data_IF_328882065638
#
_entry.id   IF_328882065638
#
_cell.length_a   1.000
_cell.length_b   1.000
_cell.length_c   1.000
_cell.angle_alpha   90.00
_cell.angle_beta   90.00
_cell.angle_gamma   90.00
#
_symmetry.space_group_name_H-M   'P 1'
#
loop_
_entity.id
_entity.type
_entity.pdbx_description
1 polymer ?
#
# COMPACT_ATOMS: atom_id res chain seq x y z
N UNK A 1 -28.37 73.45 -38.45
CA UNK A 1 -28.80 72.62 -38.92
C UNK A 1 -27.65 71.67 -38.57
N UNK A 2 -28.07 70.61 -37.64
CA UNK A 2 -26.90 69.63 -36.62
C UNK A 2 -27.51 68.29 -37.57
N UNK A 3 -26.67 67.69 -38.11
CA UNK A 3 -26.49 66.36 -39.28
C UNK A 3 -26.51 65.17 -38.06
N UNK A 4 -27.73 63.93 -37.94
CA UNK A 4 -27.53 63.08 -36.84
C UNK A 4 -26.66 61.88 -37.84
N UNK A 5 -25.65 61.16 -37.64
CA UNK A 5 -25.43 60.04 -38.45
C UNK A 5 -26.36 59.29 -37.48
N UNK A 6 -27.29 58.25 -38.62
CA UNK A 6 -28.14 57.24 -38.75
C UNK A 6 -27.05 56.01 -38.38
N UNK A 7 -26.98 55.59 -37.68
CA UNK A 7 -26.02 54.46 -36.73
C UNK A 7 -26.46 53.67 -37.65
N UNK A 8 -26.19 52.78 -38.66
CA UNK A 8 -26.81 51.35 -39.81
C UNK A 8 -26.55 49.99 -38.90
N UNK A 9 -26.88 50.11 -37.91
CA UNK A 9 -27.42 48.65 -36.89
C UNK A 9 -27.21 47.38 -37.96
N UNK A 10 -26.29 46.54 -38.28
CA UNK A 10 -26.30 45.42 -40.02
C UNK A 10 -26.53 44.12 -38.80
N UNK A 11 -27.62 43.69 -39.36
CA UNK A 11 -27.91 42.40 -38.45
C UNK A 11 -26.73 41.67 -38.69
N UNK A 12 -26.99 39.83 -37.81
CA UNK A 12 -26.29 38.88 -38.61
C UNK A 12 -26.67 38.17 -39.70
N UNK A 13 -25.91 38.33 -41.00
CA UNK A 13 -25.86 36.81 -41.58
C UNK A 13 -26.60 35.61 -40.96
N UNK A 14 -27.48 34.53 -41.47
CA UNK A 14 -27.44 32.74 -41.20
C UNK A 14 -26.27 32.34 -41.33
N UNK A 15 -25.31 32.63 -42.17
CA UNK A 15 -23.85 32.10 -42.34
C UNK A 15 -23.18 32.02 -41.58
N UNK A 16 -23.15 33.59 -40.75
CA UNK A 16 -22.26 34.02 -39.57
C UNK A 16 -22.66 33.12 -38.51
N UNK A 17 -23.89 32.71 -38.06
CA UNK A 17 -24.41 32.38 -36.94
C UNK A 17 -24.06 30.95 -37.21
N UNK A 18 -24.12 29.73 -38.26
CA UNK A 18 -23.76 29.41 -38.29
C UNK A 18 -22.15 28.61 -38.51
N UNK A 19 -21.69 29.72 -38.98
CA UNK A 19 -19.86 29.70 -38.96
C UNK A 19 -19.55 29.55 -36.98
N UNK A 20 -20.24 30.54 -36.18
CA UNK A 20 -19.78 30.87 -35.27
C UNK A 20 -20.49 29.73 -34.03
N UNK A 21 -21.62 29.02 -34.47
CA UNK A 21 -21.87 27.95 -33.59
C UNK A 21 -20.97 26.59 -34.05
N UNK A 22 -20.78 26.67 -35.27
CA UNK A 22 -19.89 25.28 -35.14
C UNK A 22 -18.21 26.38 -34.41
N UNK A 23 -17.64 26.96 -34.56
CA UNK A 23 -16.38 27.03 -33.49
C UNK A 23 -16.94 26.52 -32.16
N UNK A 24 -17.81 27.13 -31.89
CA UNK A 24 -18.28 27.16 -30.10
C UNK A 24 -18.26 25.36 -29.96
N UNK A 25 -18.83 24.64 -30.88
CA UNK A 25 -18.87 23.22 -30.71
C UNK A 25 -17.48 22.27 -30.78
N UNK A 26 -16.69 23.41 -31.38
CA UNK A 26 -15.28 22.53 -31.25
C UNK A 26 -14.83 23.10 -30.25
N UNK A 27 -15.16 24.32 -29.83
CA UNK A 27 -14.33 24.93 -28.55
C UNK A 27 -14.77 24.07 -27.57
N UNK A 28 -16.26 23.77 -27.32
CA UNK A 28 -16.30 22.78 -25.89
C UNK A 28 -16.10 21.85 -25.83
N UNK A 29 -16.21 21.05 -27.22
CA UNK A 29 -15.72 19.13 -27.49
C UNK A 29 -14.29 19.16 -27.01
N UNK A 30 -13.29 20.43 -27.42
CA UNK A 30 -11.97 20.34 -26.57
C UNK A 30 -11.98 19.98 -25.24
N UNK A 31 -12.67 21.44 -24.76
CA UNK A 31 -12.31 21.50 -23.34
C UNK A 31 -13.10 20.27 -22.54
N UNK A 32 -14.02 19.92 -23.26
CA UNK A 32 -14.71 18.47 -22.44
C UNK A 32 -13.95 17.72 -22.42
N UNK A 33 -13.14 17.33 -23.56
CA UNK A 33 -12.14 15.91 -23.46
C UNK A 33 -10.72 16.48 -22.36
N UNK A 34 -10.45 17.49 -22.35
CA UNK A 34 -9.23 17.89 -21.48
C UNK A 34 -10.28 18.01 -20.09
N UNK A 35 -11.71 18.31 -20.09
CA UNK A 35 -11.75 17.92 -18.50
C UNK A 35 -11.75 16.78 -18.10
N UNK A 36 -12.52 15.85 -18.99
CA UNK A 36 -12.75 13.88 -18.84
C UNK A 36 -11.10 13.78 -18.50
N UNK A 37 -10.00 14.48 -19.19
CA UNK A 37 -9.06 13.70 -18.73
C UNK A 37 -8.58 14.40 -17.79
N UNK A 38 -8.64 15.00 -17.38
CA UNK A 38 -8.03 15.98 -15.98
C UNK A 38 -9.10 15.09 -14.63
N UNK A 39 -9.94 14.82 -14.77
CA UNK A 39 -10.71 14.17 -14.06
C UNK A 39 -10.26 12.67 -14.04
N UNK A 40 -9.56 11.81 -15.03
CA UNK A 40 -9.48 10.44 -14.70
C UNK A 40 -8.20 10.73 -13.84
N UNK A 41 -7.02 11.46 -14.53
CA UNK A 41 -5.72 11.84 -14.08
C UNK A 41 -5.99 11.79 -12.01
N UNK A 42 -6.86 12.41 -11.95
CA UNK A 42 -7.15 13.12 -10.71
C UNK A 42 -7.29 11.90 -10.00
N UNK A 43 -8.61 10.97 -10.20
CA UNK A 43 -8.86 9.61 -9.60
C UNK A 43 -7.75 8.55 -10.03
N UNK A 44 -6.99 8.45 -11.02
CA UNK A 44 -5.83 7.62 -10.77
C UNK A 44 -4.72 8.04 -9.86
N UNK A 45 -4.77 9.49 -9.51
CA UNK A 45 -3.96 10.23 -8.36
C UNK A 45 -4.25 9.57 -6.88
N UNK A 46 -5.71 9.60 -6.86
CA UNK A 46 -6.26 9.11 -5.88
C UNK A 46 -6.03 7.76 -5.13
N UNK A 47 -6.19 6.93 -6.04
CA UNK A 47 -6.01 5.45 -5.88
C UNK A 47 -4.40 4.98 -5.70
N UNK A 48 -3.39 6.02 -6.68
CA UNK A 48 -2.00 6.09 -6.43
C UNK A 48 -1.19 5.93 -4.82
N UNK A 49 -2.35 7.30 -4.70
CA UNK A 49 -2.10 8.00 -2.84
C UNK A 49 -2.70 7.12 -1.98
N UNK A 50 -3.66 6.76 -1.86
CA UNK A 50 -4.11 5.47 -1.42
C UNK A 50 -3.26 3.61 -0.99
N UNK A 51 -3.42 3.25 -1.99
CA UNK A 51 -2.03 2.55 -2.81
C UNK A 51 -0.91 2.53 -1.48
N UNK A 52 -0.59 4.28 -1.67
CA UNK A 52 1.09 4.48 -0.89
C UNK A 52 1.51 4.11 0.28
N UNK A 53 -0.40 5.02 0.67
CA UNK A 53 -0.49 5.17 2.15
C UNK A 53 -0.56 3.64 2.99
N UNK A 54 -1.73 3.01 2.34
CA UNK A 54 -1.72 1.79 2.80
C UNK A 54 -0.23 0.61 2.89
N UNK A 55 0.75 0.74 1.94
CA UNK A 55 2.13 -0.27 1.85
C UNK A 55 2.98 0.43 3.39
N UNK A 56 2.90 1.84 3.06
CA UNK A 56 3.59 1.96 4.38
C UNK A 56 2.85 2.12 5.74
N UNK A 57 1.61 2.40 5.72
CA UNK A 57 1.35 1.91 7.67
C UNK A 57 1.14 0.50 8.08
N UNK A 58 0.84 -0.64 5.91
CA UNK A 58 1.38 -2.03 6.60
C UNK A 58 2.83 -2.41 7.27
N UNK A 59 3.63 -1.48 6.50
CA UNK A 59 5.10 -1.84 6.68
C UNK A 59 5.19 -1.18 8.30
N UNK A 60 5.02 -0.09 8.28
CA UNK A 60 5.25 0.66 9.85
C UNK A 60 4.53 0.03 10.96
N UNK A 61 3.69 -0.58 10.82
CA UNK A 61 3.71 -2.16 12.20
C UNK A 61 3.76 -3.18 11.86
N UNK A 62 4.14 -3.64 10.52
CA UNK A 62 4.82 -5.03 10.80
C UNK A 62 6.06 -4.87 10.92
N UNK A 63 6.93 -3.92 10.89
CA UNK A 63 8.17 -3.37 11.65
C UNK A 63 8.23 -2.89 12.86
N UNK A 64 6.93 -2.29 13.89
CA UNK A 64 6.94 -1.73 14.90
C UNK A 64 6.75 -3.66 16.21
N UNK A 65 6.27 -4.33 15.19
CA UNK A 65 5.66 -5.62 16.30
C UNK A 65 7.27 -6.40 15.59
N UNK A 66 7.81 -6.48 14.89
CA UNK A 66 8.72 -7.22 14.21
C UNK A 66 10.15 -6.70 15.17
N UNK A 67 9.97 -6.19 15.71
CA UNK A 67 11.18 -5.05 16.84
C UNK A 67 10.82 -5.58 18.14
N UNK A 68 9.72 -6.09 18.54
CA UNK A 68 9.47 -7.15 19.64
C UNK A 68 10.03 -8.48 19.27
N UNK A 69 10.31 -8.89 18.50
CA UNK A 69 10.46 -10.32 18.24
C UNK A 69 11.85 -10.41 19.48
N UNK A 70 11.37 -12.02 19.73
CA UNK A 70 12.73 -12.05 20.79
C UNK A 70 12.70 -11.45 22.27
N UNK A 71 11.64 -10.42 22.68
CA UNK A 71 12.08 -10.35 23.91
C UNK A 71 11.14 -11.31 25.31
N UNK A 72 12.31 -11.88 26.27
CA UNK A 72 12.41 -12.71 27.00
C UNK A 72 12.81 -11.72 28.44
N UNK A 73 11.91 -11.53 29.51
CA UNK A 73 12.55 -10.90 30.31
C UNK A 73 13.02 -11.74 31.40
N UNK A 74 11.90 -13.09 31.02
CA UNK A 74 12.23 -14.18 32.32
C UNK A 74 12.95 -14.91 32.33
N UNK A 75 13.80 -15.17 30.50
CA UNK A 75 14.67 -16.37 30.54
C UNK A 75 14.10 -17.45 29.79
N UNK A 76 12.95 -17.65 29.61
CA UNK A 76 12.08 -18.72 28.63
C UNK A 76 12.73 -19.21 28.04
N UNK A 77 13.27 -18.85 27.20
CA UNK A 77 14.25 -19.70 25.78
C UNK A 77 12.96 -19.13 24.48
N UNK A 78 12.45 -17.83 24.64
CA UNK A 78 11.59 -17.64 23.85
C UNK A 78 12.63 -17.56 22.30
N UNK A 79 11.94 -18.23 20.98
CA UNK A 79 12.42 -17.68 20.02
C UNK A 79 12.78 -16.34 19.17
N UNK A 80 11.74 -15.90 19.51
CA UNK A 80 11.29 -14.79 18.62
C UNK A 80 10.55 -14.76 17.67
N UNK A 81 10.98 -15.49 16.77
CA UNK A 81 11.17 -15.98 15.24
C UNK A 81 10.97 -17.46 14.52
N UNK A 82 9.51 -18.40 14.91
CA UNK A 82 9.69 -19.41 14.81
C UNK A 82 8.67 -20.04 13.48
N UNK A 83 8.22 -19.49 12.80
CA UNK A 83 7.93 -19.52 11.44
C UNK A 83 8.76 -17.99 10.38
N UNK A 84 9.62 -18.32 9.92
CA UNK A 84 10.21 -17.47 9.35
C UNK A 84 10.27 -17.85 7.17
N UNK A 85 9.39 -18.30 6.65
CA UNK A 85 9.03 -18.55 5.28
C UNK A 85 8.85 -17.40 4.65
N UNK A 86 9.08 -17.21 2.98
CA UNK A 86 9.01 -16.50 2.04
C UNK A 86 7.82 -15.93 2.21
N UNK A 87 6.69 -16.09 2.81
CA UNK A 87 4.87 -15.76 2.61
C UNK A 87 4.60 -15.71 3.85
N UNK A 88 5.06 -16.03 5.37
CA UNK A 88 4.55 -15.86 6.83
C UNK A 88 5.55 -15.87 7.52
N UNK A 89 5.44 -14.96 8.24
CA UNK A 89 6.33 -14.54 9.48
C UNK A 89 5.56 -14.67 10.65
N UNK A 90 6.04 -15.18 11.72
CA UNK A 90 5.20 -15.41 13.43
C UNK A 90 6.05 -15.03 13.67
N UNK A 91 6.06 -13.66 14.97
CA UNK A 91 6.48 -12.87 15.63
C UNK A 91 6.07 -13.77 17.64
N UNK A 92 7.36 -13.67 17.89
CA UNK A 92 6.49 -14.06 19.46
C UNK A 92 7.49 -13.43 20.40
N UNK A 93 6.96 -12.91 21.14
CA UNK A 93 7.44 -11.91 22.65
C UNK A 93 6.81 -12.10 23.82
N UNK A 94 7.11 -12.11 25.08
CA UNK A 94 7.47 -12.74 26.17
C UNK A 94 6.66 -11.31 26.98
N UNK A 95 5.50 -10.48 26.77
CA UNK A 95 5.35 -9.25 26.85
C UNK A 95 4.81 -9.16 28.14
N UNK A 96 4.08 -9.97 28.71
CA UNK A 96 3.92 -9.86 30.13
C UNK A 96 4.58 -10.18 31.08
N UNK A 97 5.78 -11.02 31.01
CA UNK A 97 7.17 -11.31 31.52
C UNK A 97 6.51 -12.48 32.40
N UNK A 98 5.62 -13.40 32.06
CA UNK A 98 5.23 -14.56 32.73
C UNK A 98 5.66 -15.94 31.88
N UNK A 99 6.80 -15.87 31.53
CA UNK A 99 7.82 -16.80 30.97
C UNK A 99 7.27 -17.82 29.68
N UNK A 100 5.54 -17.26 29.02
CA UNK A 100 5.23 -17.90 28.00
C UNK A 100 5.08 -17.42 27.07
N UNK A 101 4.26 -17.35 25.84
CA UNK A 101 3.79 -16.76 24.99
C UNK A 101 2.27 -17.08 24.64
N UNK A 102 2.11 -18.27 24.90
CA UNK A 102 0.60 -18.98 24.25
C UNK A 102 -0.61 -18.62 24.95
N UNK A 103 -0.78 -17.90 26.27
CA UNK A 103 -1.87 -17.39 27.02
C UNK A 103 -1.86 -15.65 26.74
N UNK A 104 -0.84 -14.80 26.61
CA UNK A 104 -1.18 -13.29 26.53
C UNK A 104 -1.52 -13.00 25.30
N UNK A 105 -1.92 -12.10 25.78
CA UNK A 105 -2.57 -10.59 24.24
C UNK A 105 -1.41 -10.65 23.62
N UNK A 106 -1.09 -10.50 22.33
CA UNK A 106 -0.57 -9.70 21.23
C UNK A 106 1.26 -10.53 21.33
N UNK A 107 1.57 -11.55 22.15
CA UNK A 107 2.65 -12.41 22.16
C UNK A 107 3.01 -13.03 21.10
N UNK A 108 1.90 -13.13 20.94
CA UNK A 108 2.18 -14.05 19.45
C UNK A 108 1.34 -13.49 18.00
N UNK A 109 2.17 -12.50 16.98
CA UNK A 109 1.47 -12.02 16.05
C UNK A 109 1.79 -13.30 14.63
N UNK A 110 0.95 -13.16 14.07
CA UNK A 110 1.17 -14.28 12.73
C UNK A 110 1.10 -13.32 11.07
N UNK A 111 1.66 -13.09 10.59
CA UNK A 111 1.59 -12.28 9.09
C UNK A 111 1.58 -13.25 8.21
N UNK A 112 0.42 -13.14 7.70
CA UNK A 112 0.57 -14.44 5.95
C UNK A 112 0.42 -13.22 4.81
N UNK A 113 1.03 -13.41 4.34
CA UNK A 113 0.77 -13.60 2.28
C UNK A 113 -0.61 -13.95 2.21
N UNK A 114 -1.62 -13.49 1.68
CA UNK A 114 -3.07 -14.14 0.77
C UNK A 114 -2.82 -13.88 -0.86
N UNK A 115 -2.37 -14.35 -1.19
CA UNK A 115 -1.84 -14.33 -2.76
C UNK A 115 -3.52 -14.55 -3.85
N UNK A 116 -4.54 -15.52 -2.82
CA UNK A 116 -5.83 -15.37 -3.42
C UNK A 116 -6.71 -14.03 -3.14
N UNK A 117 -6.52 -13.57 -2.14
CA UNK A 117 -7.71 -12.29 -1.82
C UNK A 117 -6.57 -11.36 -2.08
N UNK A 118 -5.12 -11.10 -2.07
CA UNK A 118 -4.56 -10.05 -2.62
C UNK A 118 -4.50 -8.93 -1.37
N UNK A 119 -4.32 -9.69 -0.06
CA UNK A 119 -3.86 -8.90 0.74
C UNK A 119 -2.65 -9.53 1.86
N UNK A 120 -2.53 -9.08 3.15
CA UNK A 120 -1.90 -9.88 4.17
C UNK A 120 -2.50 -9.91 5.13
N UNK A 121 -2.96 -11.07 5.55
CA UNK A 121 -3.64 -11.12 7.12
C UNK A 121 -2.59 -11.15 8.49
N UNK A 122 -3.18 -10.86 10.00
CA UNK A 122 -2.38 -10.90 10.74
C UNK A 122 -3.45 -11.64 11.88
N UNK A 123 -2.79 -12.81 12.41
CA UNK A 123 -3.67 -13.08 13.53
C UNK A 123 -2.62 -13.36 14.79
N UNK A 124 -2.98 -13.25 16.01
CA UNK A 124 -3.07 -13.02 17.19
C UNK A 124 -3.41 -14.40 18.19
N UNK A 125 -2.00 -14.53 18.86
CA UNK A 125 -2.16 -15.83 19.24
C UNK A 125 -1.86 -17.15 18.75
N UNK A 126 -1.97 -18.01 19.28
CA UNK A 126 -1.03 -19.39 19.24
C UNK A 126 -1.83 -20.39 17.85
N UNK A 127 -3.58 -19.68 18.14
CA UNK A 127 -4.46 -20.27 16.93
C UNK A 127 -5.56 -19.61 16.40
N UNK A 128 -4.67 -17.57 16.45
CA UNK A 128 -5.28 -16.58 16.50
C UNK A 128 -6.36 -17.00 14.40
N UNK A 129 -7.59 -16.33 14.84
CA UNK A 129 -7.93 -16.54 13.25
C UNK A 129 -7.08 -15.28 12.32
N UNK A 130 -6.91 -15.87 11.23
CA UNK A 130 -6.15 -14.49 10.63
C UNK A 130 -7.51 -13.65 10.14
N UNK A 131 -7.00 -12.63 9.64
CA UNK A 131 -8.44 -11.38 9.47
C UNK A 131 -7.19 -10.26 8.33
N UNK A 132 -8.31 -9.76 7.31
CA UNK A 132 -7.14 -9.21 6.31
C UNK A 132 -6.84 -7.58 7.67
N UNK A 133 -5.52 -7.40 7.61
CA UNK A 133 -4.96 -5.95 7.57
C UNK A 133 -4.23 -5.10 6.46
N UNK A 134 -3.59 -6.00 5.73
CA UNK A 134 -3.89 -4.86 4.67
C UNK A 134 -4.32 -4.97 3.20
N UNK A 135 -5.05 -4.77 2.87
CA UNK A 135 -5.82 -5.40 0.88
C UNK A 135 -5.45 -4.39 0.22
N UNK A 136 -5.25 -4.92 -1.36
CA UNK A 136 -4.84 -4.39 -2.25
C UNK A 136 -3.44 -4.80 -2.36
N UNK A 137 -2.79 -5.63 -2.00
CA UNK A 137 -1.76 -6.16 -1.63
C UNK A 137 -0.76 -7.57 -3.08
N UNK A 138 -0.39 -7.03 -4.14
CA UNK A 138 -0.13 -7.81 -4.79
C UNK A 138 0.92 -8.89 -4.56
N UNK A 139 1.71 -8.94 -3.30
CA UNK A 139 2.31 -9.67 -3.01
C UNK A 139 3.17 -8.88 -1.75
N UNK A 140 3.32 -10.02 -0.38
CA UNK A 140 4.28 -9.69 0.61
C UNK A 140 5.88 -10.79 0.50
N UNK A 141 6.50 -10.07 0.88
CA UNK A 141 7.39 -11.20 0.78
C UNK A 141 8.77 -10.51 2.15
N UNK A 142 9.03 -11.99 2.64
CA UNK A 142 10.21 -12.08 3.91
C UNK A 142 11.47 -12.55 3.57
N UNK A 143 12.40 -12.24 3.70
CA UNK A 143 13.93 -12.80 3.71
C UNK A 143 14.16 -12.47 5.01
N UNK A 144 14.94 -13.99 5.55
CA UNK A 144 15.91 -13.11 6.83
C UNK A 144 16.98 -13.92 6.59
N UNK A 145 18.00 -12.93 7.02
CA UNK A 145 19.22 -12.78 6.95
C UNK A 145 19.97 -13.42 8.26
N UNK A 146 21.13 -14.29 8.54
CA UNK A 146 22.00 -13.90 9.69
C UNK A 146 22.66 -13.15 9.70
N UNK A 147 23.74 -12.79 10.70
CA UNK A 147 25.19 -11.94 11.03
C UNK A 147 25.69 -11.49 9.94
N UNK A 148 25.99 -12.46 8.98
CA UNK A 148 27.17 -12.19 8.11
C UNK A 148 26.28 -11.84 6.74
N UNK A 149 24.85 -11.87 6.73
CA UNK A 149 23.77 -11.27 5.92
C UNK A 149 23.86 -12.34 4.81
N UNK A 150 24.41 -13.89 5.17
CA UNK A 150 23.69 -14.56 4.13
C UNK A 150 22.14 -15.32 4.86
N UNK A 151 21.21 -16.36 3.60
CA UNK A 151 19.78 -16.78 3.93
C UNK A 151 19.90 -17.37 5.31
N UNK A 152 19.15 -16.60 6.50
CA UNK A 152 19.59 -18.02 7.73
C UNK A 152 18.59 -18.84 7.11
N UNK A 153 19.27 -20.07 7.74
CA UNK A 153 18.77 -21.55 7.51
C UNK A 153 17.78 -22.25 8.66
N UNK A 154 18.32 -21.71 10.44
CA UNK A 154 17.54 -21.86 11.47
C UNK A 154 17.12 -20.43 11.94
N UNK A 155 16.10 -20.88 12.31
CA UNK A 155 15.71 -19.43 13.42
C UNK A 155 16.38 -18.84 14.51
N UNK A 156 17.50 -19.50 14.99
CA UNK A 156 18.78 -19.21 15.84
C UNK A 156 19.43 -18.02 15.20
N UNK A 157 19.62 -18.15 14.00
CA UNK A 157 20.32 -17.75 13.28
C UNK A 157 20.17 -15.96 12.48
N UNK A 158 18.42 -16.23 12.84
CA UNK A 158 18.18 -14.91 12.05
C UNK A 158 18.27 -13.62 12.70
N UNK A 159 19.40 -12.36 12.45
CA UNK A 159 19.66 -11.32 12.60
C UNK A 159 18.61 -10.16 12.06
N UNK A 160 18.71 -10.14 10.80
CA UNK A 160 17.52 -9.20 10.24
C UNK A 160 16.66 -9.57 9.44
N UNK A 161 15.49 -8.87 8.91
CA UNK A 161 14.72 -9.39 7.79
C UNK A 161 14.53 -8.09 7.41
N UNK A 162 13.73 -8.50 5.70
CA UNK A 162 13.53 -7.64 4.95
C UNK A 162 12.07 -7.97 4.57
N UNK A 163 11.25 -7.03 4.90
CA UNK A 163 9.70 -7.17 4.42
C UNK A 163 10.06 -6.53 3.22
N UNK A 164 9.37 -7.12 1.76
CA UNK A 164 8.77 -6.62 1.06
C UNK A 164 7.05 -6.86 0.47
N UNK A 165 6.60 -5.46 0.31
CA UNK A 165 5.21 -5.27 -0.23
C UNK A 165 5.48 -4.61 -1.39
N UNK A 166 4.39 -5.30 -2.14
CA UNK A 166 3.91 -4.78 -3.74
C UNK A 166 2.87 -4.71 -3.38
N UNK A 167 2.43 -3.14 -3.46
CA UNK A 167 0.74 -2.94 -3.36
C UNK A 167 0.26 -2.85 -4.38
N UNK A 168 -0.90 -2.78 -4.59
CA UNK A 168 -1.31 -2.32 -6.45
C UNK A 168 -2.61 -1.64 -6.00
N UNK A 169 -3.25 -0.61 -6.82
CA UNK A 169 -4.47 -0.22 -6.83
C UNK A 169 -5.40 -0.70 -6.52
N UNK A 170 -6.22 -0.24 -6.14
CA UNK A 170 -7.68 -0.88 -5.93
C UNK A 170 -8.84 -0.91 -6.97
N UNK A 171 -8.44 0.16 -8.37
CA UNK A 171 -8.98 -0.70 -9.50
C UNK A 171 -8.05 -0.67 -10.72
N UNK A 172 -8.36 -1.19 -12.16
CA UNK A 172 -7.33 -1.69 -12.99
C UNK A 172 -7.55 -0.45 -13.78
N UNK A 173 -6.41 -0.13 -14.11
CA UNK A 173 -6.15 1.31 -14.83
C UNK A 173 -5.58 0.91 -16.49
N UNK A 174 -6.71 1.11 -17.45
CA UNK A 174 -6.81 0.51 -18.76
C UNK A 174 -6.03 1.19 -19.39
N UNK A 175 -5.33 2.21 -19.49
CA UNK A 175 -4.68 2.94 -19.83
C UNK A 175 -2.95 2.94 -19.48
N UNK A 176 -3.04 1.65 -18.20
CA UNK A 176 -1.60 1.18 -17.94
C UNK A 176 -1.47 -0.45 -18.36
N UNK A 177 -3.00 -0.75 -18.73
CA UNK A 177 -2.96 -2.24 -19.00
C UNK A 177 -3.07 -2.89 -18.09
N UNK A 178 -3.77 -2.76 -16.47
CA UNK A 178 -4.03 -3.60 -15.72
C UNK A 178 -3.66 -2.56 -14.24
N UNK A 179 -3.65 -3.07 -12.66
CA UNK A 179 -3.48 -2.44 -11.49
C UNK A 179 -2.10 -1.46 -11.33
N UNK A 180 -1.76 -0.38 -11.68
CA UNK A 180 -0.22 0.20 -11.25
C UNK A 180 -0.17 -0.21 -9.52
N UNK A 181 1.29 -0.37 -9.65
CA UNK A 181 2.22 -1.51 -8.16
C UNK A 181 2.93 -0.57 -7.73
N UNK A 182 2.90 -0.23 -6.25
CA UNK A 182 4.23 0.26 -5.39
C UNK A 182 4.89 -0.84 -5.02
N UNK A 183 6.12 -0.85 -4.66
CA UNK A 183 7.03 -1.77 -3.96
C UNK A 183 7.97 -0.63 -2.72
N UNK A 184 7.52 -1.48 -1.59
CA UNK A 184 8.37 -0.62 -1.00
C UNK A 184 9.04 -1.73 -0.05
N UNK A 185 10.44 -1.48 0.10
CA UNK A 185 11.07 -2.58 1.19
C UNK A 185 11.92 -1.83 2.34
N UNK A 186 11.64 -2.38 3.53
CA UNK A 186 12.35 -2.59 4.69
C UNK A 186 13.18 -3.58 5.10
N UNK A 187 13.90 -3.21 5.71
CA UNK A 187 14.83 -4.21 6.49
C UNK A 187 14.67 -3.51 8.32
N UNK A 188 14.46 -4.44 9.03
CA UNK A 188 14.34 -4.80 10.29
C UNK A 188 15.23 -5.67 11.02
N UNK A 189 16.02 -4.92 12.06
CA UNK A 189 16.87 -5.65 13.11
C UNK A 189 16.14 -5.98 14.63
N UNK A 190 15.21 -6.65 15.01
CA UNK A 190 14.74 -6.73 16.36
C UNK A 190 16.13 -7.19 16.87
N UNK A 191 15.85 -6.00 18.16
CA UNK A 191 16.89 -5.77 19.42
C UNK A 191 17.21 -7.78 20.05
N UNK A 192 16.35 -8.24 20.30
CA UNK A 192 16.48 -9.30 20.94
C UNK A 192 16.72 -10.64 20.65
N UNK A 193 17.28 -10.56 19.37
CA UNK A 193 17.66 -11.44 18.52
C UNK A 193 19.09 -11.67 18.32
N UNK A 194 19.70 -10.65 18.84
CA UNK A 194 21.26 -10.69 18.90
C UNK A 194 21.89 -11.29 19.72
N UNK A 195 21.14 -12.02 20.86
CA UNK A 195 21.61 -12.98 22.23
C UNK A 195 22.49 -14.18 21.76
#
# INVERSE_FOLDING_TARGET
MRNSAENKDRGFTLIELLIAMAIALIVITSLSSAFISQRKTYAVQEQITAMTQDARAAMDMISRELRMAGYDPTGAGIVGIPIFTATQLRIEADLNGDGDTLVGSNEIITYTEDSGNKQIDRATGSSGTPQPFAENIQSCAFQYDDADGNTATTAADIRRIKITITARTSKSDPDYGGHRTYKLSSYVTPPNLDL
#
